data_IF_810824951393
#
_entry.id   IF_810824951393
#
_cell.length_a   1.000
_cell.length_b   1.000
_cell.length_c   1.000
_cell.angle_alpha   90.00
_cell.angle_beta   90.00
_cell.angle_gamma   90.00
#
_symmetry.space_group_name_H-M   'P 1'
#
loop_
_entity.id
_entity.type
_entity.pdbx_description
1 polymer ?
#
# COMPACT_ATOMS: atom_id res chain seq x y z
N UNK A 1 24.41 2.18 -12.30
CA UNK A 1 23.56 1.02 -11.97
C UNK A 1 23.32 0.35 -10.33
N UNK A 2 24.55 0.63 -9.72
CA UNK A 2 24.13 0.53 -8.16
C UNK A 2 22.86 1.41 -7.73
N UNK A 3 23.13 2.54 -8.10
CA UNK A 3 22.77 3.68 -7.42
C UNK A 3 21.26 3.39 -7.70
N UNK A 4 20.55 2.86 -8.80
CA UNK A 4 19.32 2.99 -8.96
C UNK A 4 18.43 1.73 -8.60
N UNK A 5 19.21 0.76 -8.47
CA UNK A 5 18.77 -0.45 -8.15
C UNK A 5 18.72 -0.04 -6.38
N UNK A 6 19.73 0.49 -5.86
CA UNK A 6 19.89 0.95 -4.64
C UNK A 6 18.59 1.96 -3.77
N UNK A 7 18.61 2.75 -5.04
CA UNK A 7 16.49 3.63 -4.58
C UNK A 7 15.35 3.18 -4.78
N UNK A 8 15.58 2.10 -5.98
CA UNK A 8 14.22 1.62 -5.57
C UNK A 8 14.25 0.36 -4.99
N UNK A 9 15.44 -0.16 -4.35
CA UNK A 9 15.38 -0.82 -3.38
C UNK A 9 14.69 -0.14 -2.03
N UNK A 10 15.43 0.71 -2.02
CA UNK A 10 15.01 1.52 -0.72
C UNK A 10 13.87 2.23 -0.64
N UNK A 11 12.76 2.07 -1.72
CA UNK A 11 11.30 2.99 -2.04
C UNK A 11 10.53 1.64 -1.95
N UNK A 12 11.27 0.27 -1.84
CA UNK A 12 10.95 -0.77 -2.02
C UNK A 12 10.84 -1.68 -0.41
N UNK A 13 12.07 -1.46 0.32
CA UNK A 13 12.31 -1.36 1.98
C UNK A 13 11.22 -0.41 2.66
N UNK A 14 10.94 1.06 1.93
CA UNK A 14 9.90 1.76 2.85
C UNK A 14 8.28 1.01 2.75
N UNK A 15 8.20 0.72 1.61
CA UNK A 15 6.65 0.51 1.71
C UNK A 15 6.49 -1.41 3.04
N UNK A 16 8.18 -1.89 2.60
CA UNK A 16 7.79 -3.31 3.88
C UNK A 16 8.14 -2.62 4.73
N UNK A 17 8.71 -1.48 5.65
CA UNK A 17 8.94 -1.08 6.94
C UNK A 17 6.94 -0.61 7.42
N UNK A 18 6.38 0.41 6.38
CA UNK A 18 4.71 0.52 6.54
C UNK A 18 3.87 -0.32 6.16
N UNK A 19 4.16 -1.44 6.17
CA UNK A 19 3.13 -2.77 6.23
C UNK A 19 3.62 -3.39 7.71
N UNK A 20 4.99 -3.41 7.92
CA UNK A 20 4.83 -3.62 9.68
C UNK A 20 4.47 -2.24 10.52
N UNK A 21 3.94 -0.97 10.59
CA UNK A 21 3.42 0.29 11.18
C UNK A 21 2.03 -0.68 11.74
N UNK A 22 1.75 -1.55 12.38
CA UNK A 22 0.70 -2.81 12.67
C UNK A 22 0.84 -2.07 14.07
N UNK A 23 1.03 -1.20 14.57
CA UNK A 23 0.84 -0.56 15.60
C UNK A 23 -0.56 0.12 16.04
N UNK A 24 -1.50 0.68 14.80
CA UNK A 24 -2.49 0.94 14.89
C UNK A 24 -3.77 -0.73 15.07
N UNK A 25 -3.36 -1.78 15.20
CA UNK A 25 -4.05 -2.89 15.24
C UNK A 25 -4.48 -3.46 16.74
N UNK A 26 -3.72 -2.84 17.64
CA UNK A 26 -4.43 -3.02 19.21
C UNK A 26 -5.58 -1.98 19.31
N UNK A 27 -4.73 -0.91 18.74
CA UNK A 27 -5.65 0.37 19.45
C UNK A 27 -7.84 0.00 19.04
N UNK A 28 -7.98 -0.21 17.43
CA UNK A 28 -8.82 -0.68 17.17
C UNK A 28 -9.52 -1.85 18.15
N UNK A 29 -8.41 -2.83 18.51
CA UNK A 29 -9.53 -4.08 18.93
C UNK A 29 -9.72 -3.36 20.38
N UNK A 30 -9.18 -2.15 21.11
CA UNK A 30 -9.69 -2.45 22.19
C UNK A 30 -11.01 -1.18 21.77
N UNK A 31 -11.35 -0.13 20.37
CA UNK A 31 -12.39 0.52 20.45
C UNK A 31 -13.48 -0.46 20.30
N UNK A 32 -13.26 -1.83 19.20
CA UNK A 32 -14.40 -2.55 19.35
C UNK A 32 -15.02 -3.46 20.61
N UNK A 33 -13.88 -3.03 21.44
CA UNK A 33 -14.58 -3.54 22.89
C UNK A 33 -15.98 -2.82 23.08
N UNK A 34 -15.42 -1.22 23.02
CA UNK A 34 -16.29 -0.43 23.16
C UNK A 34 -17.22 -0.25 22.64
N UNK A 35 -16.85 -0.82 20.90
CA UNK A 35 -18.14 -0.81 19.94
C UNK A 35 -19.33 -1.53 19.87
N UNK A 36 -19.09 -2.77 20.99
CA UNK A 36 -20.04 -3.73 21.10
C UNK A 36 -20.77 -3.10 22.05
N UNK A 37 -20.56 -2.79 23.32
CA UNK A 37 -21.27 -2.58 24.38
C UNK A 37 -22.15 -1.01 23.94
N UNK A 38 -21.85 -0.45 23.24
CA UNK A 38 -22.88 0.76 22.85
C UNK A 38 -23.56 0.08 21.74
N UNK A 39 -23.09 -0.70 20.56
CA UNK A 39 -24.17 -1.10 19.65
C UNK A 39 -25.52 -2.03 20.76
N UNK A 40 -25.14 -2.35 21.75
CA UNK A 40 -25.72 -2.96 22.48
C UNK A 40 -26.86 -1.84 23.14
N UNK A 41 -26.63 -0.96 23.18
CA UNK A 41 -27.18 -0.07 23.78
C UNK A 41 -27.91 1.09 22.66
N UNK A 42 -28.02 0.83 21.40
CA UNK A 42 -28.92 1.01 20.00
C UNK A 42 -28.11 2.63 20.37
N UNK A 43 -27.55 3.41 20.51
CA UNK A 43 -27.36 4.54 20.22
C UNK A 43 -27.02 4.96 18.86
N UNK A 44 -25.33 4.59 18.37
CA UNK A 44 -25.14 4.65 16.67
C UNK A 44 -24.83 3.41 15.96
N UNK A 45 -24.51 4.42 14.63
CA UNK A 45 -24.44 2.90 13.38
C UNK A 45 -22.77 3.57 12.92
N UNK A 46 -21.83 2.97 13.75
CA UNK A 46 -20.62 3.66 14.09
C UNK A 46 -19.32 3.08 12.71
N UNK A 47 -19.19 1.90 12.12
CA UNK A 47 -18.84 1.29 10.87
C UNK A 47 -17.95 2.28 10.15
N UNK A 48 -18.74 3.14 9.78
CA UNK A 48 -18.77 4.03 8.45
C UNK A 48 -17.57 5.60 9.17
N UNK A 49 -17.91 5.74 10.67
CA UNK A 49 -17.33 6.67 11.08
C UNK A 49 -16.02 6.53 11.75
N UNK A 50 -15.78 4.85 11.78
CA UNK A 50 -14.62 4.83 11.95
C UNK A 50 -13.40 4.51 11.10
N UNK A 51 -13.78 4.24 9.74
CA UNK A 51 -13.10 4.48 8.36
C UNK A 51 -12.55 5.89 8.18
N UNK A 52 -13.85 6.86 8.63
CA UNK A 52 -13.55 8.26 8.31
C UNK A 52 -12.75 9.17 9.13
N UNK A 53 -12.52 8.61 10.59
CA UNK A 53 -11.69 8.98 11.64
C UNK A 53 -9.90 8.88 10.87
N UNK A 54 -10.19 7.72 9.93
CA UNK A 54 -8.83 7.27 10.26
C UNK A 54 -7.82 7.98 8.80
N UNK A 55 -8.89 8.05 7.59
CA UNK A 55 -8.49 8.94 6.44
C UNK A 55 -7.51 10.60 6.80
N UNK A 56 -8.08 11.27 8.11
CA UNK A 56 -7.01 12.68 8.26
C UNK A 56 -5.74 12.30 9.19
N UNK A 57 -6.05 10.99 9.69
CA UNK A 57 -4.88 10.76 10.47
C UNK A 57 -3.54 10.23 9.66
N UNK A 58 -3.74 9.39 8.33
CA UNK A 58 -3.50 8.83 7.76
C UNK A 58 -2.63 9.58 7.29
N UNK A 59 -3.10 10.90 6.70
CA UNK A 59 -3.04 11.82 5.52
C UNK A 59 -1.75 12.37 6.33
N UNK A 60 -2.38 12.93 7.41
CA UNK A 60 -1.04 13.62 8.14
C UNK A 60 0.20 12.98 8.54
N UNK A 61 0.13 11.46 9.10
CA UNK A 61 0.91 10.37 8.66
C UNK A 61 1.76 10.60 7.34
N UNK A 62 1.02 10.36 6.13
CA UNK A 62 1.97 10.32 4.64
C UNK A 62 2.66 11.81 4.11
N UNK A 63 1.82 13.10 5.05
CA UNK A 63 2.58 13.70 4.81
C UNK A 63 4.12 14.10 5.71
N UNK A 64 3.96 13.99 6.77
CA UNK A 64 5.12 13.48 7.56
C UNK A 64 6.22 13.11 7.50
N UNK A 65 5.81 11.43 7.03
CA UNK A 65 6.54 10.83 5.91
C UNK A 65 7.55 11.41 4.69
N UNK A 66 6.69 12.52 3.81
CA UNK A 66 6.86 12.96 2.65
C UNK A 66 7.97 13.45 2.93
N UNK A 67 7.59 14.73 3.79
CA UNK A 67 8.86 15.56 4.32
C UNK A 67 10.27 15.14 4.75
N UNK A 68 9.89 13.96 4.94
CA UNK A 68 11.26 13.57 5.73
C UNK A 68 12.00 12.48 4.87
N UNK A 69 11.38 11.49 3.68
CA UNK A 69 11.51 10.56 3.24
C UNK A 69 12.39 11.45 1.62
N UNK A 70 11.48 12.34 1.61
CA UNK A 70 12.23 13.19 -0.32
C UNK A 70 13.04 13.28 0.07
N UNK A 71 13.37 14.18 0.76
CA UNK A 71 14.56 15.08 1.21
C UNK A 71 15.37 14.00 1.36
N UNK A 72 15.62 13.03 1.84
CA UNK A 72 16.43 11.91 1.85
C UNK A 72 16.91 10.77 1.38
N UNK A 73 16.04 10.94 0.51
CA UNK A 73 16.45 10.20 -0.64
C UNK A 73 16.68 11.26 -2.45
N UNK A 74 16.95 12.38 -1.80
CA UNK A 74 17.45 13.79 -2.93
C UNK A 74 16.83 13.38 -4.03
N UNK A 75 15.35 13.32 -4.11
CA UNK A 75 14.58 13.25 -5.20
C UNK A 75 14.74 14.60 -6.03
N UNK A 76 14.18 14.56 -7.09
CA UNK A 76 14.35 16.01 -8.04
C UNK A 76 13.18 16.91 -7.52
N UNK A 77 13.19 18.27 -7.16
CA UNK A 77 12.37 19.69 -6.74
C UNK A 77 11.47 19.35 -7.23
N UNK A 78 10.42 18.92 -7.42
CA UNK A 78 8.93 19.14 -8.77
C UNK A 78 7.97 18.76 -7.68
N UNK A 79 6.58 20.07 -7.97
CA UNK A 79 5.76 19.91 -7.39
C UNK A 79 4.93 18.65 -7.73
N UNK A 80 4.59 18.20 -8.90
CA UNK A 80 4.09 17.42 -9.44
C UNK A 80 4.71 15.80 -9.21
N UNK A 81 5.62 15.95 -9.08
CA UNK A 81 6.29 14.60 -8.48
C UNK A 81 6.18 14.58 -7.01
N UNK A 82 6.18 15.31 -6.43
CA UNK A 82 6.08 15.34 -4.83
C UNK A 82 4.37 15.30 -4.70
N UNK A 83 3.52 15.57 -5.09
CA UNK A 83 2.11 15.49 -5.25
C UNK A 83 1.75 13.60 -5.12
N UNK A 84 2.41 12.79 -6.28
CA UNK A 84 2.80 11.57 -6.87
C UNK A 84 3.01 11.00 -5.63
N UNK A 85 4.27 11.34 -5.08
CA UNK A 85 4.90 10.41 -3.95
C UNK A 85 4.36 10.60 -2.83
N UNK A 86 3.05 11.63 -2.51
CA UNK A 86 2.25 11.84 -1.22
C UNK A 86 1.02 11.02 -1.63
N UNK A 87 0.61 11.05 -2.66
CA UNK A 87 -0.78 10.26 -3.12
C UNK A 87 -0.01 8.90 -2.94
N UNK A 88 0.68 8.16 -3.24
CA UNK A 88 0.90 6.61 -3.42
C UNK A 88 1.22 6.43 -1.77
N UNK A 89 1.88 7.37 -1.54
CA UNK A 89 1.60 6.80 0.04
C UNK A 89 0.83 6.84 1.01
N UNK A 90 0.26 8.01 0.86
CA UNK A 90 -1.27 7.97 1.20
C UNK A 90 -1.84 6.60 1.03
N UNK A 91 -2.51 6.33 -0.09
CA UNK A 91 -3.14 5.12 -1.06
C UNK A 91 -2.03 3.71 0.04
N UNK A 92 -0.90 4.11 0.07
CA UNK A 92 -0.36 2.46 0.46
C UNK A 92 -0.63 2.49 2.46
N UNK A 93 -0.74 3.65 2.92
CA UNK A 93 -1.33 3.30 4.04
C UNK A 93 -2.33 2.98 4.38
N UNK A 94 -3.52 3.34 3.74
CA UNK A 94 -4.90 3.08 3.63
C UNK A 94 -5.06 1.68 3.11
N UNK A 95 -4.81 1.12 2.34
CA UNK A 95 -4.96 0.01 1.95
C UNK A 95 -4.27 -0.78 3.43
N UNK A 96 -3.23 -0.84 3.92
CA UNK A 96 -2.58 -1.38 4.91
C UNK A 96 -3.10 -1.62 5.77
N UNK A 97 -3.82 -0.31 6.11
CA UNK A 97 -4.58 -0.23 7.22
C UNK A 97 -5.95 -0.55 7.23
N UNK A 98 -7.10 -0.49 6.11
CA UNK A 98 -7.83 -1.49 6.36
C UNK A 98 -7.71 -2.70 5.80
N UNK A 99 -6.47 -3.47 5.43
CA UNK A 99 -6.57 -4.60 5.30
C UNK A 99 -6.32 -5.03 6.48
N UNK A 100 -5.73 -4.38 7.28
CA UNK A 100 -5.25 -5.01 8.86
C UNK A 100 -6.86 -4.95 9.76
N UNK A 101 -7.67 -4.11 9.21
CA UNK A 101 -9.30 -4.00 9.94
C UNK A 101 -10.02 -5.28 9.96
N UNK A 102 -10.25 -5.08 8.43
CA UNK A 102 -10.52 -6.23 7.61
C UNK A 102 -10.38 -7.75 8.41
N UNK A 103 -8.99 -7.97 8.95
CA UNK A 103 -8.85 -9.03 9.70
C UNK A 103 -9.38 -8.96 10.92
N UNK A 104 -9.16 -7.76 11.59
CA UNK A 104 -9.50 -7.76 12.99
C UNK A 104 -10.83 -7.97 12.87
N UNK A 105 -12.09 -7.78 11.88
CA UNK A 105 -13.27 -8.00 12.00
C UNK A 105 -13.51 -9.61 11.94
N UNK A 106 -13.01 -10.13 11.04
CA UNK A 106 -12.80 -12.06 10.57
C UNK A 106 -12.65 -12.71 11.83
N UNK A 107 -11.95 -12.33 12.20
CA UNK A 107 -11.66 -13.45 13.63
C UNK A 107 -12.22 -12.86 14.86
N UNK A 108 -11.88 -13.83 15.69
CA UNK A 108 -12.74 -13.55 17.32
C UNK A 108 -11.32 -13.04 18.26
N UNK A 109 -10.08 -12.98 18.33
CA UNK A 109 -8.95 -13.15 18.62
C UNK A 109 -7.65 -12.37 17.92
N UNK A 110 -7.16 -11.16 18.69
CA UNK A 110 -6.39 -10.28 18.15
C UNK A 110 -5.02 -10.95 18.07
N UNK A 111 -4.37 -12.65 18.30
CA UNK A 111 -3.31 -12.69 18.29
C UNK A 111 -3.60 -13.37 16.55
N UNK A 112 -5.21 -14.38 16.37
CA UNK A 112 -4.90 -14.67 15.19
C UNK A 112 -5.31 -13.61 13.69
N UNK A 113 -5.67 -12.78 14.26
CA UNK A 113 -5.48 -11.75 13.72
C UNK A 113 -4.16 -11.56 12.97
N UNK A 114 -3.53 -10.65 14.02
CA UNK A 114 -1.79 -10.51 13.72
C UNK A 114 -1.09 -11.50 13.02
N UNK A 115 -1.47 -12.70 13.46
CA UNK A 115 -0.73 -13.77 12.36
C UNK A 115 -0.85 -13.43 10.78
N UNK A 116 -2.45 -13.95 10.95
CA UNK A 116 -3.20 -13.31 9.65
C UNK A 116 -2.80 -12.30 8.97
N UNK A 117 -2.50 -11.25 8.88
CA UNK A 117 -2.28 -9.81 8.41
C UNK A 117 -0.30 -10.26 8.54
N UNK A 118 -0.23 -10.70 9.46
CA UNK A 118 1.49 -10.32 9.01
C UNK A 118 2.13 -11.30 8.18
N UNK A 119 1.33 -13.04 7.91
CA UNK A 119 1.52 -13.68 7.23
C UNK A 119 0.96 -12.95 5.34
N UNK A 120 -0.24 -12.24 5.37
CA UNK A 120 -0.71 -11.82 4.15
C UNK A 120 0.35 -10.61 3.65
N UNK A 121 1.20 -10.00 4.73
CA UNK A 121 1.81 -8.50 4.78
C UNK A 121 3.27 -9.60 4.13
N UNK A 122 4.10 -10.16 4.23
CA UNK A 122 4.50 -10.82 3.92
C UNK A 122 4.45 -11.39 2.32
N UNK A 123 3.47 -11.90 2.04
CA UNK A 123 2.96 -12.64 0.85
C UNK A 123 2.54 -11.16 0.08
N UNK A 124 2.06 -10.47 -0.01
CA UNK A 124 1.88 -8.76 -1.08
C UNK A 124 3.25 -8.73 -1.09
N UNK A 125 4.39 -8.36 -0.21
CA UNK A 125 6.26 -8.04 -0.33
C UNK A 125 6.90 -9.27 -1.22
N UNK A 126 5.96 -10.36 -1.02
CA UNK A 126 7.04 -11.34 -2.17
C UNK A 126 7.14 -11.21 -3.63
N UNK A 127 5.45 -10.64 -4.27
CA UNK A 127 4.43 -10.31 -5.42
C UNK A 127 4.77 -8.61 -5.66
N UNK A 128 5.38 -8.29 -4.70
CA UNK A 128 5.47 -6.34 -4.93
C UNK A 128 6.54 -5.95 -6.22
N UNK A 129 6.73 -6.80 -7.10
CA UNK A 129 7.62 -6.58 -7.84
C UNK A 129 8.74 -6.31 -8.13
N UNK A 130 8.99 -6.05 -7.16
CA UNK A 130 10.98 -5.32 -6.83
C UNK A 130 11.90 -6.59 -6.63
N UNK A 131 11.13 -7.74 -5.99
CA UNK A 131 11.89 -9.02 -6.06
C UNK A 131 11.75 -10.33 -7.08
N UNK A 132 10.80 -10.43 -7.89
CA UNK A 132 9.85 -10.78 -8.85
C UNK A 132 9.79 -9.79 -9.79
N UNK A 133 10.17 -9.55 -10.70
CA UNK A 133 9.31 -8.59 -12.06
C UNK A 133 8.58 -9.03 -12.94
N UNK A 134 7.76 -8.24 -13.08
CA UNK A 134 6.38 -8.85 -14.11
C UNK A 134 6.83 -9.40 -15.13
N UNK A 135 7.41 -9.38 -15.75
CA UNK A 135 7.59 -9.70 -17.14
C UNK A 135 8.44 -11.23 -16.68
N UNK A 136 9.02 -11.71 -15.94
CA UNK A 136 9.78 -13.15 -15.31
C UNK A 136 8.34 -13.83 -14.91
N UNK A 137 7.34 -13.25 -14.47
CA UNK A 137 6.07 -14.10 -13.69
C UNK A 137 5.43 -15.01 -15.01
N UNK A 138 5.51 -15.94 -14.65
CA UNK A 138 4.66 -17.04 -16.16
C UNK A 138 3.21 -16.83 -15.86
N UNK A 139 2.54 -16.60 -16.97
CA UNK A 139 1.52 -16.54 -17.64
C UNK A 139 0.57 -16.80 -16.50
N UNK A 140 0.48 -18.25 -16.20
CA UNK A 140 -0.62 -18.98 -15.29
C UNK A 140 -0.67 -18.10 -13.91
N UNK A 141 0.62 -17.37 -13.53
CA UNK A 141 0.64 -16.93 -11.77
C UNK A 141 0.44 -15.43 -12.14
N UNK A 142 0.57 -14.51 -13.12
CA UNK A 142 0.83 -13.13 -13.21
C UNK A 142 -0.53 -12.49 -12.66
N UNK A 143 -1.93 -13.50 -12.44
CA UNK A 143 -2.65 -12.55 -11.72
C UNK A 143 -2.60 -12.82 -9.98
N UNK A 144 -1.68 -13.05 -9.48
CA UNK A 144 -1.27 -12.88 -8.39
C UNK A 144 -0.11 -11.64 -8.37
N UNK A 145 -0.01 -11.27 -9.10
CA UNK A 145 0.79 -9.51 -9.09
C UNK A 145 -0.42 -8.72 -9.37
N UNK A 146 -1.36 -8.76 -9.98
CA UNK A 146 -2.40 -8.08 -10.40
C UNK A 146 -3.16 -7.66 -8.99
N UNK A 147 -3.73 -8.88 -8.31
CA UNK A 147 -4.13 -8.55 -6.77
C UNK A 147 -3.31 -7.93 -6.17
N UNK A 148 -2.16 -8.33 -5.98
CA UNK A 148 -1.11 -7.05 -4.87
C UNK A 148 -0.74 -5.77 -4.87
N UNK A 149 -1.84 -4.91 -4.07
CA UNK A 149 -1.75 -3.79 -4.25
C UNK A 149 -0.44 -2.83 -4.00
N UNK A 150 0.76 -3.94 -3.37
CA UNK A 150 2.11 -3.43 -3.61
C UNK A 150 2.95 -2.95 -4.96
N UNK A 151 2.30 -4.31 -5.45
CA UNK A 151 2.64 -4.26 -7.03
C UNK A 151 2.79 -2.95 -7.59
N UNK A 152 1.26 -2.26 -7.79
CA UNK A 152 0.97 -1.50 -8.43
C UNK A 152 1.17 0.03 -7.53
N UNK A 153 1.25 -0.08 -6.17
CA UNK A 153 2.45 1.61 -5.41
C UNK A 153 3.60 1.47 -6.06
N UNK A 154 4.09 0.15 -6.10
CA UNK A 154 5.85 0.60 -6.69
C UNK A 154 5.93 0.62 -7.67
N UNK A 155 5.13 0.40 -8.96
CA UNK A 155 4.66 0.77 -10.52
C UNK A 155 4.58 2.40 -10.39
N UNK A 156 3.59 2.77 -9.37
CA UNK A 156 3.34 4.36 -9.36
C UNK A 156 4.98 5.16 -8.89
N UNK A 157 4.93 4.63 -8.23
CA UNK A 157 6.56 5.00 -7.63
C UNK A 157 7.20 5.56 -8.66
N UNK A 158 7.85 4.32 -9.43
CA UNK A 158 9.11 4.39 -10.43
C UNK A 158 8.78 5.11 -11.51
N UNK A 159 7.21 5.19 -11.96
CA UNK A 159 6.80 5.72 -13.21
C UNK A 159 6.63 7.13 -12.93
N UNK A 160 6.01 8.20 -11.91
CA UNK A 160 6.13 9.10 -11.51
C UNK A 160 7.20 9.47 -11.39
N UNK A 161 7.94 9.30 -10.69
CA UNK A 161 9.40 9.69 -10.13
C UNK A 161 10.02 9.47 -11.53
N UNK A 162 10.67 8.40 -12.26
CA UNK A 162 11.95 8.19 -13.02
C UNK A 162 11.04 8.49 -14.81
N UNK A 163 9.78 7.91 -14.65
CA UNK A 163 9.31 7.51 -16.07
C UNK A 163 9.47 9.24 -17.10
N UNK A 164 9.69 9.88 -16.84
CA UNK A 164 10.01 11.03 -17.54
C UNK A 164 11.25 11.69 -17.24
N UNK A 165 11.96 11.38 -16.76
CA UNK A 165 13.83 11.48 -16.96
C UNK A 165 14.32 10.65 -17.92
N UNK A 166 14.38 11.22 -19.06
CA UNK A 166 15.44 10.77 -20.43
C UNK A 166 16.89 10.73 -19.82
N UNK A 167 17.30 10.52 -18.49
CA UNK A 167 18.68 10.24 -18.15
C UNK A 167 18.88 9.11 -18.91
N UNK A 168 20.24 8.85 -19.48
CA UNK A 168 20.92 8.12 -19.97
C UNK A 168 21.94 7.56 -18.59
N UNK A 169 21.54 6.07 -18.21
CA UNK A 169 22.81 5.73 -16.85
C UNK A 169 23.11 4.61 -17.86
N UNK A 170 24.11 4.49 -17.41
CA UNK A 170 24.92 2.87 -18.17
C UNK A 170 24.63 1.75 -17.20
N UNK A 171 23.46 0.98 -17.63
CA UNK A 171 23.02 -0.15 -16.89
C UNK A 171 23.58 -1.63 -18.23
N UNK A 172 24.58 -2.13 -17.43
CA UNK A 172 25.05 -3.85 -18.07
C UNK A 172 26.11 -3.01 -19.28
N UNK A 173 26.49 -2.01 -19.13
CA UNK A 173 27.82 -1.41 -20.36
C UNK A 173 27.68 -1.16 -21.40
N UNK A 174 25.60 -0.61 -21.71
CA UNK A 174 25.14 0.09 -22.73
C UNK A 174 24.70 1.20 -21.94
N UNK A 175 24.61 2.30 -23.14
CA UNK A 175 24.15 3.92 -22.56
C UNK A 175 22.62 3.33 -22.87
N UNK A 176 21.50 3.40 -21.85
CA UNK A 176 20.07 2.97 -22.27
C UNK A 176 19.52 4.10 -20.97
N UNK A 177 18.85 4.83 -21.99
CA UNK A 177 17.91 5.34 -20.97
C UNK A 177 17.08 4.76 -19.92
N UNK A 178 16.64 5.84 -18.77
CA UNK A 178 16.08 5.04 -17.74
C UNK A 178 14.48 4.81 -18.12
N UNK A 179 13.59 5.21 -18.82
CA UNK A 179 12.70 5.10 -19.39
C UNK A 179 12.80 3.60 -20.13
N UNK A 180 14.02 3.44 -21.39
CA UNK A 180 14.05 2.32 -21.85
C UNK A 180 14.35 1.02 -21.24
N UNK A 181 15.38 1.30 -19.65
CA UNK A 181 15.44 -0.20 -18.69
C UNK A 181 13.93 -0.28 -18.19
N UNK A 182 12.73 0.52 -17.55
CA UNK A 182 11.88 0.23 -16.98
C UNK A 182 10.74 0.00 -18.02
N UNK A 183 10.51 0.08 -19.32
CA UNK A 183 9.91 -0.61 -20.41
C UNK A 183 10.23 -1.90 -20.64
N UNK A 184 12.07 -2.40 -20.20
CA UNK A 184 12.60 -3.53 -21.15
C UNK A 184 12.58 -4.65 -19.77
N UNK A 185 13.16 -3.79 -18.68
CA UNK A 185 12.97 -4.82 -17.58
C UNK A 185 11.57 -4.78 -16.48
N UNK A 186 10.67 -4.41 -16.65
CA UNK A 186 9.56 -4.25 -15.69
C UNK A 186 8.63 -4.09 -16.49
N UNK A 187 8.21 -3.38 -17.57
CA UNK A 187 7.44 -3.59 -18.29
C UNK A 187 6.10 -2.48 -18.22
N UNK A 188 6.62 -1.40 -17.66
CA UNK A 188 5.73 0.13 -17.66
C UNK A 188 5.83 1.37 -18.64
N UNK A 189 4.62 1.34 -18.47
CA UNK A 189 4.40 2.82 -19.44
C UNK A 189 3.88 3.62 -19.05
N UNK A 190 4.42 5.04 -19.20
CA UNK A 190 3.97 5.90 -18.40
C UNK A 190 2.77 6.36 -18.83
N UNK A 191 1.63 6.28 -19.77
CA UNK A 191 0.20 5.96 -20.15
C UNK A 191 -0.12 5.93 -18.82
N UNK A 192 -0.05 4.50 -18.43
CA UNK A 192 -0.60 4.18 -17.27
C UNK A 192 -1.24 4.44 -16.26
N UNK A 193 -0.09 5.64 -15.55
CA UNK A 193 -0.47 6.56 -13.94
C UNK A 193 -1.82 6.84 -13.76
N UNK A 194 -2.75 6.83 -14.77
CA UNK A 194 -4.69 7.48 -14.46
C UNK A 194 -4.74 5.76 -14.01
N UNK A 195 -4.31 4.74 -14.75
CA UNK A 195 -5.04 3.36 -14.74
C UNK A 195 -4.62 2.98 -13.44
N UNK A 196 -3.14 2.96 -12.93
CA UNK A 196 -2.75 2.86 -11.54
C UNK A 196 -3.15 3.68 -10.57
N UNK A 197 -3.56 5.20 -10.85
CA UNK A 197 -3.99 5.73 -9.24
C UNK A 197 -5.59 5.18 -9.07
N UNK A 198 -6.17 4.82 -10.47
CA UNK A 198 -7.90 4.19 -9.79
C UNK A 198 -8.03 3.18 -9.16
N UNK A 199 -6.75 2.26 -9.66
CA UNK A 199 -6.62 0.84 -9.12
C UNK A 199 -6.16 1.26 -7.23
N UNK A 200 -5.40 2.05 -7.13
CA UNK A 200 -4.77 2.10 -5.89
C UNK A 200 -5.38 2.73 -5.14
N UNK A 201 -6.81 3.27 -5.21
CA UNK A 201 -7.69 3.84 -4.36
C UNK A 201 -8.83 2.61 -4.32
N UNK A 202 -9.02 2.02 -4.77
CA UNK A 202 -10.07 0.50 -5.23
C UNK A 202 -9.67 -0.26 -4.69
N UNK A 203 -8.67 -0.67 -4.11
CA UNK A 203 -7.75 -1.54 -3.04
C UNK A 203 -9.10 -0.92 -1.71
N UNK A 204 -8.20 -0.03 -0.94
CA UNK A 204 -9.05 0.69 0.33
C UNK A 204 -10.09 0.13 0.12
N UNK A 205 -11.06 0.98 -1.21
CA UNK A 205 -12.43 0.65 -1.24
C UNK A 205 -13.15 -0.73 -0.82
N UNK A 206 -12.67 -1.70 -1.08
CA UNK A 206 -12.83 -2.84 -1.29
C UNK A 206 -12.58 -3.60 -0.21
N UNK A 207 -11.15 -2.76 0.43
CA UNK A 207 -11.07 -3.41 2.08
C UNK A 207 -12.24 -2.96 2.96
N UNK A 208 -12.50 -1.91 2.68
CA UNK A 208 -13.14 -0.89 3.96
C UNK A 208 -15.16 -1.26 3.83
N UNK A 209 -15.39 -1.89 2.60
CA UNK A 209 -16.36 -2.84 1.77
C UNK A 209 -16.77 -3.91 2.85
N UNK A 210 -15.76 -4.64 2.68
CA UNK A 210 -15.11 -5.91 3.34
C UNK A 210 -15.48 -6.10 4.72
N UNK A 211 -14.75 -5.06 5.27
CA UNK A 211 -15.12 -4.71 6.90
C UNK A 211 -16.22 -4.36 7.09
N UNK A 212 -16.81 -3.27 6.81
CA UNK A 212 -18.38 -2.87 7.08
C UNK A 212 -19.05 -3.79 7.34
N UNK A 213 -19.19 -4.65 6.15
CA UNK A 213 -20.27 -6.38 6.00
C UNK A 213 -19.70 -7.23 7.04
N UNK A 214 -18.70 -7.34 7.71
CA UNK A 214 -18.10 -8.29 8.20
C UNK A 214 -18.62 -7.98 10.07
N UNK A 215 -18.61 -6.58 9.57
CA UNK A 215 -18.80 -6.02 11.08
C UNK A 215 -20.91 -6.37 11.16
N UNK A 216 -21.04 -5.92 10.23
CA UNK A 216 -22.58 -6.15 10.47
C UNK A 216 -23.25 -7.77 10.57
N UNK A 217 -22.66 -8.38 9.94
CA UNK A 217 -23.04 -9.82 10.17
C UNK A 217 -22.50 -10.49 10.81
N UNK A 218 -21.27 -10.65 12.05
CA UNK A 218 -20.16 -11.33 12.30
C UNK A 218 -20.42 -10.96 13.67
N UNK A 219 -21.22 -11.27 14.58
CA UNK A 219 -20.99 -10.96 16.19
C UNK A 219 -20.32 -11.78 16.97
N UNK A 220 -19.53 -12.00 17.34
CA UNK A 220 -18.51 -12.95 17.65
C UNK A 220 -18.65 -12.88 19.51
N UNK A 221 -19.62 -12.04 20.11
CA UNK A 221 -20.04 -12.05 21.62
C UNK A 221 -21.04 -12.32 21.84
N UNK A 222 -21.56 -13.07 21.32
CA UNK A 222 -22.73 -14.17 21.19
C UNK A 222 -21.93 -15.67 21.24
N UNK A 223 -21.26 -15.96 22.43
CA UNK A 223 -20.92 -16.95 23.40
C UNK A 223 -20.86 -17.14 24.64
#
# INVERSE_FOLDING_TARGET
MQDLINIVGSMSIFFLVLGNSSTVLPFIVTERTVLYRERFAGMYSYPSAQVTVEIPYISLQALLFVTITYPAINFYWSAYKMIWYSYTLFSTLLYFNYLGMMFISLTPTFQVASVLAGFSYTMLNLFAGFIIPEPKIPKWWVWGYWICPTAWSLKALITSQYGDINKEISVFGEPNAINAFFKSYYGYNHDDLGVIAIVLISFPLVFASVFGYTIAKLNFQRK
#
